data_IF_775635987680
#
_entry.id   IF_775635987680
#
_cell.length_a   1.000
_cell.length_b   1.000
_cell.length_c   1.000
_cell.angle_alpha   90.00
_cell.angle_beta   90.00
_cell.angle_gamma   90.00
#
_symmetry.space_group_name_H-M   'P 1'
#
loop_
_entity.id
_entity.type
_entity.pdbx_description
1 polymer ?
#
# COMPACT_ATOMS: atom_id res chain seq x y z
N UNK A 1 -4.16 -3.10 13.43
CA UNK A 1 -4.47 -2.63 12.12
C UNK A 1 -3.02 -2.60 11.22
N UNK A 2 -3.02 -4.35 10.49
CA UNK A 2 -1.96 -4.45 10.08
C UNK A 2 -1.41 -4.05 8.76
N UNK A 3 -0.03 -3.59 8.85
CA UNK A 3 1.01 -3.25 7.94
C UNK A 3 1.39 -4.50 7.14
N UNK A 4 0.49 -5.41 7.05
CA UNK A 4 1.27 -7.06 6.68
C UNK A 4 0.86 -6.94 5.14
N UNK A 5 -0.32 -6.03 4.52
CA UNK A 5 -0.03 -5.95 3.22
C UNK A 5 0.91 -5.49 2.23
N UNK A 6 1.15 -4.02 2.61
CA UNK A 6 2.59 -3.70 1.95
C UNK A 6 3.94 -4.08 2.15
N UNK A 7 4.18 -4.56 3.35
CA UNK A 7 5.13 -5.53 3.50
C UNK A 7 5.34 -6.56 2.91
N UNK A 8 4.12 -7.44 2.14
CA UNK A 8 3.74 -8.80 1.73
C UNK A 8 4.12 -7.84 0.07
N UNK A 9 3.42 -6.51 -0.26
CA UNK A 9 3.79 -6.66 -1.43
C UNK A 9 5.17 -6.11 -1.98
N UNK A 10 5.68 -5.58 -1.23
CA UNK A 10 7.24 -4.81 -0.98
C UNK A 10 8.23 -6.50 -1.41
N UNK A 11 7.84 -7.40 -0.42
CA UNK A 11 9.29 -8.49 -0.84
C UNK A 11 8.21 -9.39 -2.08
N UNK A 12 6.72 -9.54 -2.21
CA UNK A 12 6.77 -10.21 -3.86
C UNK A 12 7.47 -9.31 -4.93
N UNK A 13 7.43 -8.07 -4.97
CA UNK A 13 8.13 -6.91 -5.74
C UNK A 13 9.52 -7.13 -5.73
N UNK A 14 10.38 -7.91 -4.95
CA UNK A 14 11.86 -7.60 -4.61
C UNK A 14 11.80 -6.41 -4.24
N UNK A 15 11.28 -5.17 -3.92
CA UNK A 15 11.68 -3.92 -3.45
C UNK A 15 12.45 -3.65 -2.37
N UNK A 16 13.38 -2.63 -2.34
CA UNK A 16 13.88 -2.27 -1.29
C UNK A 16 12.76 -1.96 0.32
N UNK A 17 13.46 -3.05 1.29
CA UNK A 17 12.66 -2.73 2.82
C UNK A 17 12.73 -1.52 3.21
N UNK A 18 13.56 -0.43 2.66
CA UNK A 18 13.45 1.17 3.02
C UNK A 18 12.61 1.73 2.40
N UNK A 19 11.70 1.49 1.51
CA UNK A 19 10.52 1.95 1.19
C UNK A 19 8.91 1.83 2.28
N UNK A 20 9.65 0.31 3.30
CA UNK A 20 8.40 0.04 4.19
C UNK A 20 8.50 0.73 5.54
N UNK A 21 9.85 1.04 5.84
CA UNK A 21 10.44 1.99 6.61
C UNK A 21 10.04 3.10 6.78
N UNK A 22 10.53 3.95 5.30
CA UNK A 22 10.02 5.18 5.50
C UNK A 22 8.45 6.09 5.31
N UNK A 23 7.31 4.62 4.98
CA UNK A 23 6.31 4.39 4.83
C UNK A 23 5.92 4.23 6.32
N UNK A 24 6.51 3.59 6.83
CA UNK A 24 6.18 3.30 8.41
C UNK A 24 6.54 4.40 9.24
N UNK A 25 7.64 5.31 8.97
CA UNK A 25 8.11 6.55 9.88
C UNK A 25 7.13 7.71 9.19
N UNK A 26 6.63 7.89 8.27
CA UNK A 26 5.79 8.66 7.79
C UNK A 26 4.26 8.58 8.17
N UNK A 27 3.73 7.13 8.34
CA UNK A 27 2.46 6.99 8.83
C UNK A 27 2.55 6.70 10.61
N UNK A 28 3.80 6.87 10.98
CA UNK A 28 4.04 6.92 12.55
C UNK A 28 3.68 8.36 12.63
N UNK A 29 4.60 9.26 12.08
CA UNK A 29 4.18 11.12 12.30
C UNK A 29 3.23 11.51 12.46
N UNK A 30 2.42 10.94 11.09
CA UNK A 30 0.60 11.84 11.01
C UNK A 30 0.54 10.50 11.86
N UNK A 31 -0.07 10.40 12.95
CA UNK A 31 -1.29 10.08 14.09
C UNK A 31 -2.74 10.09 13.60
N UNK A 32 -3.17 10.56 12.55
CA UNK A 32 -4.29 10.53 11.80
C UNK A 32 -4.32 9.99 10.32
N UNK A 33 -3.16 9.05 9.77
CA UNK A 33 -3.95 8.68 8.73
C UNK A 33 -4.54 7.37 8.93
N UNK A 34 -5.89 7.63 9.42
CA UNK A 34 -7.00 6.42 8.59
C UNK A 34 -6.90 6.43 7.16
N UNK A 35 -5.68 5.48 7.00
CA UNK A 35 -5.38 4.92 4.97
C UNK A 35 -6.72 5.30 4.17
N UNK A 36 -7.74 6.11 4.03
CA UNK A 36 -9.01 6.41 3.52
C UNK A 36 -8.06 6.07 1.87
N UNK A 37 -7.59 5.12 1.76
CA UNK A 37 -7.13 4.79 0.32
C UNK A 37 -7.59 5.40 -1.03
N UNK A 38 -8.21 6.81 -1.16
CA UNK A 38 -7.83 7.05 -2.38
C UNK A 38 -6.50 6.65 -2.86
N UNK A 39 -6.52 6.89 -4.30
CA UNK A 39 -5.73 6.12 -5.85
C UNK A 39 -4.43 7.38 -5.42
N UNK A 40 -5.17 8.92 -5.09
CA UNK A 40 -4.38 9.99 -5.02
C UNK A 40 -3.13 10.00 -3.85
N UNK A 41 -3.76 9.99 -2.97
CA UNK A 41 -3.12 9.88 -1.69
C UNK A 41 -2.38 8.68 -1.55
N UNK A 42 -2.54 8.07 -2.11
CA UNK A 42 -1.45 6.90 -2.22
C UNK A 42 -0.20 7.01 -3.06
N UNK A 43 -0.72 7.30 -4.04
CA UNK A 43 -0.08 8.04 -5.37
C UNK A 43 1.33 9.52 -5.20
N UNK A 44 0.66 10.35 -4.24
CA UNK A 44 1.81 11.45 -3.49
C UNK A 44 2.70 10.73 -2.68
N UNK A 45 2.25 10.52 -1.56
CA UNK A 45 3.01 9.81 -0.48
C UNK A 45 4.08 8.42 -1.14
N UNK A 46 3.89 7.66 -2.07
CA UNK A 46 4.68 7.05 -2.63
C UNK A 46 5.92 7.42 -3.48
N UNK A 47 5.40 9.12 -4.37
CA UNK A 47 6.72 9.74 -4.48
C UNK A 47 7.10 10.00 -3.59
N UNK A 48 6.70 10.39 -2.82
CA UNK A 48 7.79 10.94 -1.37
C UNK A 48 9.03 9.54 -1.26
N UNK A 49 8.31 8.81 -1.16
CA UNK A 49 9.01 7.59 -0.48
C UNK A 49 9.95 6.48 -1.83
N UNK A 50 9.02 6.20 -2.60
CA UNK A 50 10.20 5.50 -4.08
C UNK A 50 10.33 6.77 -4.90
N UNK A 51 11.33 6.91 -5.60
CA UNK A 51 11.73 7.73 -6.55
C UNK A 51 11.52 7.29 -8.16
N UNK A 52 11.75 5.49 -7.80
CA UNK A 52 11.44 5.30 -9.33
C UNK A 52 9.72 4.66 -9.71
N UNK A 53 9.40 5.25 -10.37
CA UNK A 53 8.79 5.35 -11.14
C UNK A 53 8.04 3.96 -11.46
N UNK A 54 8.77 3.04 -12.33
CA UNK A 54 8.52 1.44 -12.04
C UNK A 54 7.76 1.21 -10.71
N UNK A 55 8.80 1.02 -9.49
CA UNK A 55 8.49 0.92 -8.44
C UNK A 55 6.87 1.10 -7.64
N UNK A 56 6.70 2.69 -7.99
CA UNK A 56 5.42 3.18 -7.63
C UNK A 56 4.53 2.33 -7.97
N UNK A 57 4.25 2.31 -9.60
CA UNK A 57 3.46 1.40 -10.34
C UNK A 57 3.05 0.38 -10.39
N UNK A 58 4.52 -0.87 -9.21
CA UNK A 58 4.16 -2.21 -9.33
C UNK A 58 3.55 -2.26 -8.12
N UNK A 59 3.58 -1.53 -7.21
CA UNK A 59 3.24 -1.40 -5.70
C UNK A 59 1.74 -0.96 -5.64
N UNK A 60 1.57 -0.15 -6.12
CA UNK A 60 -0.16 0.58 -6.67
C UNK A 60 -0.79 -0.55 -7.08
N UNK A 61 -0.82 -0.88 -8.22
CA UNK A 61 -1.13 -1.75 -8.90
C UNK A 61 -1.30 -3.27 -8.25
N UNK A 62 -0.04 -3.90 -7.29
CA UNK A 62 -0.29 -4.77 -6.35
C UNK A 62 -1.00 -4.78 -5.33
N UNK A 63 -1.53 -3.17 -4.65
CA UNK A 63 -1.84 -2.96 -3.48
C UNK A 63 -3.53 -2.96 -3.80
N UNK A 64 -3.75 -2.81 -5.19
CA UNK A 64 -5.26 -2.67 -5.90
C UNK A 64 -5.64 -3.94 -5.68
N UNK A 65 -4.76 -4.41 -6.64
CA UNK A 65 -5.08 -6.10 -6.62
C UNK A 65 -5.29 -6.40 -5.31
N UNK A 66 -4.27 -6.30 -4.13
CA UNK A 66 -5.12 -7.15 -3.26
C UNK A 66 -5.60 -6.41 -2.45
N UNK A 67 -6.23 -5.53 -1.92
CA UNK A 67 -7.64 -4.51 -1.90
C UNK A 67 -8.63 -5.16 -2.59
N UNK A 68 -8.45 -5.69 -3.93
CA UNK A 68 -9.73 -5.90 -4.73
C UNK A 68 -9.80 -7.27 -4.65
N UNK A 69 -8.55 -8.19 -4.63
CA UNK A 69 -9.17 -9.20 -3.50
C UNK A 69 -9.77 -9.62 -2.36
N UNK A 70 -9.66 -8.74 -1.44
CA UNK A 70 -9.48 -8.55 -0.23
C UNK A 70 -11.40 -8.07 -0.19
N UNK A 71 -11.68 -7.17 -1.01
CA UNK A 71 -13.25 -6.81 -1.29
C UNK A 71 -14.02 -7.77 -1.99
N UNK A 72 -13.21 -8.52 -3.04
CA UNK A 72 -14.25 -9.83 -3.41
C UNK A 72 -14.24 -10.71 -2.29
N UNK A 73 -13.08 -11.35 -1.32
CA UNK A 73 -13.40 -12.14 -0.27
C UNK A 73 -14.81 -11.50 1.12
N UNK A 74 -14.51 -10.31 0.97
CA UNK A 74 -15.31 -9.80 2.30
C UNK A 74 -16.99 -9.70 1.34
N UNK A 75 -17.39 -10.41 0.43
CA UNK A 75 -18.75 -10.75 0.04
C UNK A 75 -18.41 -12.23 -0.26
N UNK A 76 -19.19 -13.32 1.08
CA UNK A 76 -20.07 -14.35 0.89
C UNK A 76 -21.60 -13.78 1.55
N UNK A 77 -22.45 -14.22 -0.06
CA UNK A 77 -23.78 -14.77 0.21
C UNK A 77 -24.66 -13.06 0.36
N UNK A 78 -25.35 -12.76 -0.79
CA UNK A 78 -26.37 -12.63 -1.25
C UNK A 78 -27.65 -13.93 -1.20
N UNK A 79 -28.06 -14.40 -0.11
CA UNK A 79 -29.17 -14.94 0.02
C UNK A 79 -30.32 -14.85 -1.28
#
# INVERSE_FOLDING_TARGET
MDFIILEKILDRLQLPVDYLQKFRDQCLDDKTMKLTLKDEDLKEELRHIVPVAGHRIAIISSFKKELEECQRHLSPTLG
#
